data_IF_870326586298
#
_entry.id   IF_870326586298
#
_cell.length_a   1.000
_cell.length_b   1.000
_cell.length_c   1.000
_cell.angle_alpha   90.00
_cell.angle_beta   90.00
_cell.angle_gamma   90.00
#
_symmetry.space_group_name_H-M   'P 1'
#
loop_
_entity.id
_entity.type
_entity.pdbx_description
1 polymer ?
#
# COMPACT_ATOMS: atom_id res chain seq x y z
N UNK A 1 18.99 -6.46 0.97
CA UNK A 1 17.58 -6.20 0.34
C UNK A 1 17.14 -5.31 -0.96
N UNK A 2 16.09 -5.51 -1.37
CA UNK A 2 15.75 -5.59 -2.97
C UNK A 2 15.90 -3.63 -3.26
N UNK A 3 16.34 -3.52 -4.29
CA UNK A 3 16.73 -2.43 -4.92
C UNK A 3 15.19 -1.87 -5.76
N UNK A 4 14.73 -0.35 -6.26
CA UNK A 4 13.51 -0.24 -6.88
C UNK A 4 13.26 -1.08 -8.01
N UNK A 5 14.82 -1.03 -9.05
CA UNK A 5 13.99 -2.14 -10.61
C UNK A 5 13.79 -3.44 -9.94
N UNK A 6 14.49 -4.31 -8.92
CA UNK A 6 14.14 -5.62 -8.54
C UNK A 6 12.79 -5.78 -8.25
N UNK A 7 12.19 -4.64 -7.17
CA UNK A 7 11.44 -4.33 -6.92
C UNK A 7 10.12 -4.53 -8.01
N UNK A 8 10.15 -3.56 -8.35
CA UNK A 8 9.21 -3.12 -9.65
C UNK A 8 9.23 -4.13 -10.78
N UNK A 9 10.04 -4.75 -11.15
CA UNK A 9 10.36 -6.46 -11.91
C UNK A 9 9.42 -7.57 -11.23
N UNK A 10 9.62 -7.59 -10.29
CA UNK A 10 8.79 -8.77 -9.44
C UNK A 10 7.66 -8.24 -9.29
N UNK A 11 7.12 -6.78 -9.25
CA UNK A 11 5.62 -6.44 -8.79
C UNK A 11 5.41 -6.61 -9.95
N UNK A 12 5.07 -6.35 -10.96
CA UNK A 12 5.08 -6.72 -12.46
C UNK A 12 4.60 -8.54 -12.69
N UNK A 13 5.54 -9.24 -12.75
CA UNK A 13 5.24 -10.31 -12.29
C UNK A 13 3.99 -10.91 -11.66
N UNK A 14 4.05 -10.51 -10.37
CA UNK A 14 3.29 -10.73 -9.27
C UNK A 14 1.76 -10.36 -9.75
N UNK A 15 1.45 -8.90 -10.29
CA UNK A 15 0.54 -8.11 -10.79
C UNK A 15 -0.48 -8.77 -11.81
N UNK A 16 0.30 -9.61 -12.66
CA UNK A 16 0.06 -10.32 -14.00
C UNK A 16 -0.85 -11.87 -13.84
N UNK A 17 -0.45 -12.40 -12.51
CA UNK A 17 -1.08 -13.45 -11.89
C UNK A 17 -2.49 -12.83 -12.14
N UNK A 18 -2.91 -11.95 -11.65
CA UNK A 18 -3.95 -11.69 -10.97
C UNK A 18 -4.84 -11.52 -12.52
N UNK A 19 -6.08 -12.06 -12.80
CA UNK A 19 -6.80 -11.69 -13.95
C UNK A 19 -7.82 -10.87 -13.67
N UNK A 20 -8.09 -10.38 -14.92
CA UNK A 20 -8.52 -8.86 -15.29
C UNK A 20 -9.98 -8.24 -14.29
N UNK A 21 -10.68 -9.23 -13.51
CA UNK A 21 -11.68 -9.21 -12.96
C UNK A 21 -11.36 -8.82 -11.66
N UNK A 22 -10.38 -9.37 -11.21
CA UNK A 22 -9.71 -9.22 -9.48
C UNK A 22 -8.77 -7.75 -9.80
N UNK A 23 -8.03 -7.36 -10.79
CA UNK A 23 -8.02 -6.29 -10.63
C UNK A 23 -8.47 -5.21 -11.02
N UNK A 24 -9.55 -5.59 -11.86
CA UNK A 24 -10.38 -3.93 -11.77
C UNK A 24 -10.88 -3.23 -10.16
N UNK A 25 -10.44 -3.68 -9.26
CA UNK A 25 -10.53 -3.05 -8.36
C UNK A 25 -9.87 -2.42 -7.56
N UNK A 26 -8.59 -2.55 -8.49
CA UNK A 26 -7.76 -2.28 -7.54
C UNK A 26 -6.37 -1.63 -8.57
N UNK A 27 -5.16 -0.78 -8.21
CA UNK A 27 -4.63 0.19 -8.81
C UNK A 27 -2.94 0.11 -7.62
N UNK A 28 -2.00 0.47 -8.22
CA UNK A 28 -0.82 0.71 -7.93
C UNK A 28 -0.18 1.97 -7.55
N UNK A 29 0.66 2.65 -7.21
CA UNK A 29 1.65 3.93 -7.52
C UNK A 29 2.87 3.17 -7.41
N UNK A 30 3.53 3.83 -8.52
CA UNK A 30 5.27 3.34 -8.93
C UNK A 30 5.91 3.52 -7.51
N UNK A 31 6.43 2.29 -7.14
CA UNK A 31 7.43 2.50 -6.17
C UNK A 31 8.43 3.77 -5.35
N UNK A 32 8.56 4.23 -7.02
CA UNK A 32 9.84 6.15 -6.08
C UNK A 32 8.46 6.43 -6.17
N UNK A 33 7.42 6.94 -6.51
CA UNK A 33 6.75 8.31 -6.58
C UNK A 33 6.49 8.32 -5.38
N UNK A 34 6.30 8.05 -3.78
CA UNK A 34 6.22 8.39 -2.71
C UNK A 34 7.01 9.54 -2.27
N UNK A 35 8.71 8.65 -2.68
CA UNK A 35 9.77 9.11 -2.63
C UNK A 35 10.19 10.32 -3.86
N UNK A 36 9.60 10.64 -4.85
CA UNK A 36 9.83 11.36 -5.44
C UNK A 36 8.86 12.85 -4.86
N UNK A 37 7.42 12.44 -4.38
CA UNK A 37 6.43 13.18 -3.66
C UNK A 37 7.46 14.04 -3.00
N UNK A 38 8.17 13.59 -1.61
CA UNK A 38 9.15 14.50 -1.29
C UNK A 38 9.69 15.68 -1.48
N UNK A 39 10.60 15.00 -2.64
CA UNK A 39 11.67 16.06 -3.55
C UNK A 39 10.55 17.30 -4.08
N UNK A 40 10.43 18.85 -3.72
CA UNK A 40 9.36 19.63 -4.34
C UNK A 40 10.34 19.95 -5.75
N UNK A 41 11.19 19.54 -6.31
CA UNK A 41 11.64 19.28 -7.59
C UNK A 41 11.01 17.97 -8.52
N UNK A 42 9.82 17.50 -7.94
CA UNK A 42 9.55 15.88 -8.68
C UNK A 42 7.91 16.28 -8.16
N UNK A 43 7.31 16.65 -7.28
CA UNK A 43 6.62 16.66 -6.78
C UNK A 43 5.28 17.27 -7.59
N UNK A 44 4.91 17.99 -7.97
CA UNK A 44 4.62 18.59 -9.04
C UNK A 44 3.98 17.12 -10.35
N UNK A 45 5.14 17.00 -10.70
CA UNK A 45 5.46 15.64 -11.60
C UNK A 45 4.30 14.68 -11.43
N UNK A 46 4.53 13.85 -10.21
CA UNK A 46 4.42 12.91 -9.49
C UNK A 46 2.91 12.87 -9.55
N UNK A 47 2.26 14.00 -9.06
CA UNK A 47 0.82 14.38 -8.92
C UNK A 47 0.12 14.38 -10.37
N UNK A 48 0.71 14.58 -11.22
CA UNK A 48 -0.04 14.77 -12.02
C UNK A 48 0.06 13.07 -13.56
N UNK A 49 1.30 12.35 -12.55
CA UNK A 49 1.13 11.03 -13.19
C UNK A 49 0.50 10.29 -12.23
N UNK A 50 -0.01 10.90 -10.94
CA UNK A 50 -0.96 9.49 -9.82
C UNK A 50 -1.88 10.08 -10.44
N UNK A 51 -2.79 10.96 -11.21
CA UNK A 51 -4.05 11.39 -11.56
C UNK A 51 -4.29 10.51 -12.95
N UNK A 52 -3.10 10.30 -14.06
CA UNK A 52 -3.66 9.05 -14.65
C UNK A 52 -3.81 8.03 -14.32
N UNK A 53 -3.25 7.59 -12.92
CA UNK A 53 -3.85 6.23 -12.42
C UNK A 53 -5.57 6.08 -11.69
N UNK A 54 -6.21 7.12 -12.13
CA UNK A 54 -7.62 7.15 -11.78
C UNK A 54 -7.62 6.57 -10.23
N UNK A 55 -6.62 6.92 -9.46
CA UNK A 55 -6.98 5.87 -7.65
C UNK A 55 -8.48 6.37 -7.39
N UNK A 56 -9.35 6.97 -7.43
CA UNK A 56 -10.49 7.33 -7.12
C UNK A 56 -11.69 6.21 -8.02
N UNK A 57 -11.10 5.72 -8.38
CA UNK A 57 -12.25 4.71 -8.89
C UNK A 57 -11.85 3.27 -8.73
N UNK A 58 -10.58 3.17 -7.39
CA UNK A 58 -10.31 2.02 -7.33
C UNK A 58 -10.66 1.69 -5.75
N UNK A 59 -11.31 0.74 -5.44
CA UNK A 59 -11.46 -0.20 -3.91
C UNK A 59 -10.53 -0.12 -3.00
N UNK A 60 -8.79 -0.43 -4.09
CA UNK A 60 -7.73 -0.23 -3.14
C UNK A 60 -6.67 -0.27 -4.44
N UNK A 61 -5.65 0.85 -3.37
CA UNK A 61 -4.75 1.77 -4.25
C UNK A 61 -3.08 0.78 -3.71
N UNK A 62 -2.47 0.13 -4.26
CA UNK A 62 -0.87 0.28 -3.29
C UNK A 62 -0.23 1.23 -3.87
N UNK A 63 0.30 1.51 -2.46
CA UNK A 63 1.45 2.52 -2.49
C UNK A 63 2.77 2.34 -2.22
N UNK A 64 3.59 1.59 -2.48
CA UNK A 64 4.73 0.80 -2.25
C UNK A 64 5.53 1.73 -1.40
N UNK A 65 6.44 2.18 -0.37
CA UNK A 65 6.77 3.00 -0.04
C UNK A 65 8.40 2.71 0.29
N UNK A 66 9.31 3.29 -0.82
CA UNK A 66 10.53 3.10 -0.08
C UNK A 66 10.98 3.98 0.27
N UNK A 67 11.20 4.64 1.78
CA UNK A 67 12.26 5.90 2.39
C UNK A 67 13.22 5.26 3.71
N UNK A 68 14.41 5.84 3.62
CA UNK A 68 15.44 5.39 4.27
C UNK A 68 16.17 4.01 4.29
N UNK A 69 15.86 3.37 3.23
CA UNK A 69 16.67 2.46 2.86
C UNK A 69 15.14 1.16 3.68
N UNK A 70 14.20 1.20 3.97
CA UNK A 70 12.79 0.26 4.30
C UNK A 70 11.87 0.73 3.31
N UNK A 71 11.45 -0.52 3.16
CA UNK A 71 10.20 -0.90 2.43
C UNK A 71 9.25 -0.99 3.67
N UNK A 72 7.96 -0.29 3.09
CA UNK A 72 6.58 -0.18 3.58
C UNK A 72 5.98 -0.23 2.53
N UNK A 73 4.18 -1.01 2.70
CA UNK A 73 3.09 -1.08 2.11
C UNK A 73 2.00 -0.06 2.91
N UNK A 74 1.42 0.86 1.98
CA UNK A 74 0.67 1.97 2.40
C UNK A 74 -0.71 1.32 1.29
N UNK A 75 -2.20 1.47 1.91
CA UNK A 75 -3.07 0.47 1.31
C UNK A 75 -4.01 1.49 1.43
N UNK A 76 -4.53 2.47 0.23
CA UNK A 76 -5.94 3.15 0.21
C UNK A 76 -7.05 2.37 0.26
N UNK A 77 -7.91 2.39 0.89
CA UNK A 77 -9.01 1.51 1.10
C UNK A 77 -10.39 2.31 1.08
N UNK A 78 -11.40 1.41 0.03
CA UNK A 78 -12.42 2.04 -0.32
C UNK A 78 -12.60 3.72 -1.13
N UNK A 79 -11.35 4.06 -1.71
CA UNK A 79 -11.27 5.89 -2.42
C UNK A 79 -12.11 5.41 -3.75
N UNK A 80 -12.94 4.60 -4.32
CA UNK A 80 -13.94 4.66 -4.67
C UNK A 80 -15.51 4.99 -4.46
N UNK A 81 -15.66 5.03 -3.14
CA UNK A 81 -16.45 6.11 -1.85
C UNK A 81 -16.26 6.96 -1.56
N UNK A 82 -17.37 8.11 -1.42
CA UNK A 82 -17.34 9.34 -0.34
C UNK A 82 -16.68 8.77 0.89
N UNK A 83 -15.83 10.11 1.24
CA UNK A 83 -15.37 10.40 2.67
C UNK A 83 -16.24 9.60 4.02
N UNK A 84 -17.53 9.64 3.66
CA UNK A 84 -18.35 9.69 5.15
C UNK A 84 -19.48 9.02 4.62
N UNK A 85 -19.15 7.44 3.84
CA UNK A 85 -20.42 6.96 3.19
C UNK A 85 -20.61 6.23 4.87
N UNK A 86 -21.96 5.90 5.00
CA UNK A 86 -22.56 5.08 6.29
C UNK A 86 -22.25 3.77 6.08
N UNK A 87 -22.23 3.44 5.01
CA UNK A 87 -21.87 1.41 4.79
C UNK A 87 -20.30 1.19 5.04
N UNK A 88 -19.31 2.24 4.62
CA UNK A 88 -17.99 1.94 4.09
C UNK A 88 -17.04 2.97 4.24
N UNK A 89 -16.54 2.96 5.67
CA UNK A 89 -15.26 4.26 5.33
C UNK A 89 -14.08 4.14 4.91
N UNK A 90 -13.37 5.03 4.00
CA UNK A 90 -12.79 5.25 3.62
C UNK A 90 -11.34 4.89 4.92
N UNK A 91 -10.34 4.44 4.26
CA UNK A 91 -9.05 4.17 5.30
C UNK A 91 -7.52 3.87 4.54
N UNK A 92 -7.00 4.08 5.32
CA UNK A 92 -5.16 3.75 5.27
C UNK A 92 -4.87 2.53 5.95
N UNK A 93 -4.01 1.73 5.25
CA UNK A 93 -3.22 1.14 6.12
C UNK A 93 -1.78 0.98 5.64
N UNK A 94 -1.05 0.72 6.74
CA UNK A 94 0.29 0.93 6.70
C UNK A 94 0.75 -0.35 6.91
N UNK A 95 1.38 -1.43 6.47
CA UNK A 95 2.23 -2.78 6.67
C UNK A 95 3.56 -2.62 6.71
N UNK A 96 4.02 -2.97 8.17
CA UNK A 96 5.70 -2.65 7.86
C UNK A 96 6.05 -4.01 8.81
N UNK A 97 6.93 -4.46 8.05
CA UNK A 97 7.28 -6.21 8.92
C UNK A 97 8.57 -6.20 9.27
N UNK A 98 9.05 -4.58 9.68
CA UNK A 98 10.54 -4.61 10.34
C UNK A 98 10.14 -3.83 12.12
N UNK A 99 10.43 -4.77 12.90
CA UNK A 99 10.25 -4.45 13.93
C UNK A 99 10.47 -2.96 14.74
N UNK A 100 10.19 -2.10 15.54
CA UNK A 100 10.75 -1.14 16.21
C UNK A 100 10.99 0.08 14.97
N UNK A 101 10.60 0.12 13.81
CA UNK A 101 11.18 0.95 12.68
C UNK A 101 10.02 2.11 12.87
N UNK A 102 8.74 2.09 13.79
CA UNK A 102 8.09 3.10 13.68
C UNK A 102 7.27 3.90 12.93
N UNK A 103 6.51 2.92 12.33
CA UNK A 103 5.79 3.63 10.70
C UNK A 103 5.09 4.23 10.79
N UNK A 104 4.51 5.00 12.31
CA UNK A 104 3.64 6.29 12.39
C UNK A 104 4.13 7.11 12.07
N UNK A 105 6.05 7.52 12.08
CA UNK A 105 6.38 8.45 11.70
C UNK A 105 6.07 8.84 9.89
N UNK A 106 5.46 8.29 9.61
CA UNK A 106 5.38 8.50 7.85
C UNK A 106 3.55 8.95 8.04
N UNK A 107 3.09 9.21 9.39
CA UNK A 107 1.66 9.63 8.98
C UNK A 107 1.76 11.25 8.42
N UNK A 108 2.38 11.92 8.98
CA UNK A 108 2.19 13.67 8.75
C UNK A 108 2.60 14.03 6.97
N UNK A 109 3.42 12.82 6.72
CA UNK A 109 3.85 12.83 4.93
C UNK A 109 2.32 12.22 4.40
N UNK A 110 2.45 11.03 4.62
CA UNK A 110 1.06 10.39 4.02
C UNK A 110 -0.08 11.49 4.22
N UNK A 111 -0.72 11.63 5.57
CA UNK A 111 -1.61 12.70 5.13
C UNK A 111 -1.60 14.17 4.17
N UNK A 112 -0.25 14.51 4.18
CA UNK A 112 -0.20 15.65 3.31
C UNK A 112 0.04 15.30 1.92
N UNK A 113 0.79 14.28 1.64
CA UNK A 113 0.37 13.42 0.21
C UNK A 113 -1.01 13.26 -0.53
N UNK A 114 -1.98 12.97 0.37
CA UNK A 114 -2.83 12.12 0.02
C UNK A 114 -3.80 13.78 0.10
N UNK A 115 -3.65 14.97 1.07
CA UNK A 115 -4.36 16.46 0.69
C UNK A 115 -4.08 16.47 -0.62
N UNK A 116 -2.72 16.47 -1.18
CA UNK A 116 -2.40 16.81 -2.24
C UNK A 116 -2.94 16.35 -3.41
N UNK A 117 -2.97 14.82 -3.52
CA UNK A 117 -3.74 14.07 -4.47
C UNK A 117 -4.68 14.21 -4.89
N UNK A 118 -5.96 14.59 -3.59
CA UNK A 118 -6.57 15.59 -3.49
C UNK A 118 -7.13 16.67 -4.51
N UNK A 119 -6.23 17.60 -3.93
CA UNK A 119 -5.88 19.00 -4.62
C UNK A 119 -5.89 19.07 -5.72
N UNK A 120 -4.62 18.29 -6.29
CA UNK A 120 -4.27 18.04 -7.77
C UNK A 120 -5.47 17.45 -8.80
N UNK A 121 -6.26 16.49 -8.27
CA UNK A 121 -7.69 16.30 -9.28
C UNK A 121 -8.49 16.71 -9.25
N UNK A 122 -7.95 18.66 -8.54
CA UNK A 122 -9.26 19.47 -7.89
C UNK A 122 -10.95 18.83 -7.28
N UNK A 123 -10.39 17.80 -6.32
CA UNK A 123 -11.48 17.43 -5.62
C UNK A 123 -11.99 17.71 -4.36
N UNK A 124 -13.01 17.94 -4.07
CA UNK A 124 -13.30 18.83 -2.93
C UNK A 124 -13.04 18.70 -1.26
N UNK A 125 -11.91 18.73 -0.70
CA UNK A 125 -11.33 18.11 0.44
C UNK A 125 -11.40 19.33 1.36
N UNK A 126 -11.11 18.97 2.41
CA UNK A 126 -10.84 19.84 3.60
C UNK A 126 -9.17 19.34 4.25
N UNK A 127 -8.98 19.56 5.02
CA UNK A 127 -7.63 19.12 5.88
C UNK A 127 -8.26 18.22 6.96
N UNK A 128 -9.22 18.93 7.58
CA UNK A 128 -10.03 18.08 8.83
C UNK A 128 -10.50 17.07 8.06
N UNK A 129 -11.40 17.05 6.73
CA UNK A 129 -12.02 15.72 6.03
C UNK A 129 -10.26 14.89 6.16
N UNK A 130 -9.24 14.86 6.00
CA UNK A 130 -7.92 14.15 6.02
C UNK A 130 -7.65 13.73 6.87
N UNK A 131 -7.45 14.37 8.28
CA UNK A 131 -6.90 14.52 9.20
C UNK A 131 -8.00 12.96 10.11
N UNK A 132 -9.90 12.45 9.67
CA UNK A 132 -10.13 11.84 10.40
C UNK A 132 -10.19 10.62 9.72
N UNK A 133 -9.42 10.74 7.94
CA UNK A 133 -9.30 9.11 7.64
C UNK A 133 -8.11 8.36 8.80
N UNK A 134 -8.69 6.93 8.99
CA UNK A 134 -8.10 6.10 9.81
C UNK A 134 -6.88 5.70 9.00
N UNK A 135 -6.08 5.74 9.95
CA UNK A 135 -4.56 5.04 9.92
C UNK A 135 -4.20 4.19 10.49
N UNK A 136 -4.88 2.98 10.10
CA UNK A 136 -4.19 1.73 10.75
C UNK A 136 -2.81 1.02 10.16
N UNK A 137 -2.60 0.29 11.16
CA UNK A 137 -1.62 -0.17 11.56
C UNK A 137 -1.10 -1.74 11.77
N UNK A 138 -1.66 -2.49 11.16
CA UNK A 138 -2.18 -4.21 11.47
C UNK A 138 -0.65 -4.93 11.83
N UNK A 139 -0.70 -5.57 12.88
CA UNK A 139 0.71 -6.03 13.15
C UNK A 139 0.25 -7.46 12.38
N UNK A 140 1.48 -7.64 11.31
CA UNK A 140 1.28 -8.34 10.19
C UNK A 140 2.92 -8.75 10.99
N UNK A 141 2.75 -10.50 9.20
CA UNK A 141 4.36 -11.15 10.41
C UNK A 141 5.64 -10.26 10.35
N UNK A 142 6.71 -10.46 10.72
CA UNK A 142 7.69 -9.37 11.14
C UNK A 142 9.19 -10.33 10.86
N UNK A 143 9.57 -9.42 9.87
CA UNK A 143 10.97 -10.04 9.58
C UNK A 143 12.08 -10.27 10.46
N UNK A 144 13.06 -11.14 9.83
CA UNK A 144 14.02 -11.51 11.06
C UNK A 144 15.16 -11.27 10.84
N UNK A 145 15.18 -10.12 9.34
CA UNK A 145 16.79 -9.31 9.32
C UNK A 145 16.71 -8.16 8.84
N UNK A 146 17.30 -7.46 8.51
CA UNK A 146 17.14 -5.69 8.53
C UNK A 146 16.76 -5.88 6.18
N UNK A 147 16.52 -6.90 6.07
CA UNK A 147 17.25 -6.92 4.22
C UNK A 147 15.69 -7.34 3.79
N UNK A 148 14.87 -8.05 4.11
CA UNK A 148 14.00 -8.92 3.82
C UNK A 148 12.37 -7.72 3.42
N UNK A 149 12.25 -6.81 3.89
CA UNK A 149 11.45 -6.04 4.24
C UNK A 149 10.73 -5.90 2.25
N UNK A 150 11.55 -5.30 1.29
CA UNK A 150 11.29 -5.44 0.26
C UNK A 150 10.71 -7.09 -0.37
N UNK A 151 10.86 -7.86 -0.04
CA UNK A 151 10.33 -8.91 -0.18
C UNK A 151 8.83 -9.66 0.39
N UNK A 152 8.52 -8.32 1.68
CA UNK A 152 7.89 -9.07 2.53
C UNK A 152 6.65 -7.59 2.20
N UNK A 153 6.89 -6.69 1.55
CA UNK A 153 6.05 -5.63 0.99
C UNK A 153 5.38 -6.71 -0.31
N UNK A 154 6.04 -7.49 -1.10
CA UNK A 154 5.80 -8.02 -2.47
C UNK A 154 4.88 -9.05 -2.12
N UNK A 155 4.90 -9.86 -1.09
CA UNK A 155 4.32 -10.52 -0.50
C UNK A 155 2.47 -10.17 0.24
N UNK A 156 2.92 -9.39 0.78
CA UNK A 156 2.09 -8.74 1.22
C UNK A 156 0.45 -8.25 0.39
N UNK A 157 1.17 -7.64 -0.98
CA UNK A 157 0.07 -7.66 -1.95
C UNK A 157 -0.06 -8.71 -2.60
N UNK A 158 0.47 -9.53 -2.54
CA UNK A 158 -0.04 -11.28 -3.13
C UNK A 158 -0.95 -11.60 -2.27
N UNK A 159 -1.09 -11.74 -1.03
CA UNK A 159 -2.17 -12.31 -0.53
C UNK A 159 -2.84 -11.30 0.15
N UNK A 160 -2.98 -9.60 -0.18
CA UNK A 160 -3.87 -8.98 -0.06
C UNK A 160 -4.39 -8.84 -1.42
N UNK A 161 -4.33 -9.11 -2.39
CA UNK A 161 -4.79 -9.12 -3.68
C UNK A 161 -5.73 -10.30 -3.25
N UNK A 162 -5.28 -11.91 -3.11
CA UNK A 162 -5.75 -13.18 -2.89
C UNK A 162 -7.44 -12.95 -1.70
N UNK A 163 -7.24 -12.01 -1.30
CA UNK A 163 -7.87 -12.58 0.27
C UNK A 163 -8.96 -11.07 0.55
N UNK A 164 -8.75 -9.89 -0.26
CA UNK A 164 -9.51 -8.67 0.28
C UNK A 164 -10.68 -8.92 -0.43
N UNK A 165 -11.67 -8.56 0.93
CA UNK A 165 -12.81 -8.28 0.83
C UNK A 165 -13.99 -7.59 -0.53
N UNK A 166 -14.91 -7.97 -0.58
CA UNK A 166 -15.68 -6.83 -1.40
C UNK A 166 -16.41 -6.42 -0.86
N UNK A 167 -16.48 -5.99 0.46
CA UNK A 167 -16.87 -4.63 1.24
C UNK A 167 -15.81 -4.65 2.60
N UNK A 168 -14.74 -3.99 2.23
CA UNK A 168 -13.92 -3.55 3.27
C UNK A 168 -14.24 -2.46 4.43
N UNK A 169 -14.00 -2.97 5.96
CA UNK A 169 -15.04 -2.15 6.73
C UNK A 169 -14.14 -2.44 7.89
N UNK A 170 -13.38 -1.07 8.62
CA UNK A 170 -12.87 -1.39 10.02
C UNK A 170 -13.88 -2.07 10.92
N UNK A 171 -14.51 -2.09 10.90
CA UNK A 171 -15.45 -1.98 12.53
C UNK A 171 -15.70 -3.72 12.79
N UNK A 172 -16.38 -4.56 11.64
CA UNK A 172 -16.63 -6.24 11.34
C UNK A 172 -15.21 -6.78 11.60
N UNK A 173 -13.92 -6.44 11.51
CA UNK A 173 -12.44 -7.19 11.48
C UNK A 173 -12.44 -8.02 10.44
N UNK A 174 -10.99 -8.17 10.34
CA UNK A 174 -10.76 -9.37 9.56
C UNK A 174 -9.77 -10.03 9.62
N UNK A 175 -10.51 -11.63 10.46
CA UNK A 175 -9.88 -12.51 11.12
C UNK A 175 -8.63 -13.51 10.20
N UNK A 176 -8.94 -12.96 9.08
CA UNK A 176 -8.12 -13.98 8.09
C UNK A 176 -7.40 -13.35 7.70
N UNK A 177 -6.80 -11.93 7.15
CA UNK A 177 -5.68 -11.19 6.81
C UNK A 177 -4.62 -10.02 7.62
N UNK A 178 -3.85 -9.79 7.40
CA UNK A 178 -3.39 -8.68 8.35
C UNK A 178 -2.75 -8.93 9.76
N UNK A 179 -3.37 -9.99 10.07
CA UNK A 179 -2.48 -10.56 11.45
C UNK A 179 -1.12 -11.38 11.64
N UNK A 180 -0.36 -11.21 12.52
CA UNK A 180 1.17 -11.61 13.39
C UNK A 180 0.99 -12.98 12.16
N UNK A 181 0.06 -14.13 12.83
CA UNK A 181 0.41 -15.35 11.81
C UNK A 181 -0.49 -15.86 10.56
N UNK A 182 -0.38 -14.27 9.90
CA UNK A 182 -1.24 -14.42 8.07
C UNK A 182 -0.35 -15.34 7.38
N UNK A 183 0.69 -15.90 7.61
CA UNK A 183 1.59 -16.83 6.45
C UNK A 183 2.64 -17.53 7.74
N UNK A 184 2.41 -18.69 7.20
CA UNK A 184 3.70 -19.62 7.76
C UNK A 184 5.08 -19.14 7.07
N UNK A 185 5.77 -19.30 7.72
CA UNK A 185 7.19 -19.01 7.31
C UNK A 185 7.54 -19.85 5.58
N UNK A 186 7.12 -21.08 5.92
CA UNK A 186 7.43 -21.72 5.01
C UNK A 186 6.64 -21.53 3.45
N UNK A 187 5.06 -20.82 3.46
CA UNK A 187 4.64 -20.08 2.68
C UNK A 187 5.68 -18.70 2.18
N UNK A 188 6.03 -18.19 3.25
CA UNK A 188 6.77 -16.95 2.69
C UNK A 188 8.49 -17.65 1.77
N UNK A 189 8.80 -18.47 1.98
CA UNK A 189 9.77 -19.35 1.51
C UNK A 189 9.66 -19.74 0.39
N UNK A 190 8.26 -20.53 0.17
CA UNK A 190 8.20 -20.56 -1.27
C UNK A 190 7.45 -19.85 -2.58
N UNK A 191 6.58 -18.59 -1.55
CA UNK A 191 6.68 -17.17 -2.02
C UNK A 191 8.14 -16.47 -3.03
N UNK A 192 9.22 -16.39 -1.67
CA UNK A 192 10.67 -16.25 -2.30
C UNK A 192 10.65 -17.11 -3.64
N UNK A 193 11.03 -18.01 -3.62
CA UNK A 193 11.44 -19.38 -4.22
C UNK A 193 10.78 -18.95 -5.50
N UNK A 194 9.43 -19.13 -5.63
CA UNK A 194 8.51 -19.03 -6.69
C UNK A 194 9.01 -17.78 -8.05
N UNK A 195 9.42 -16.53 -7.35
CA UNK A 195 9.42 -15.41 -7.70
C UNK A 195 11.35 -15.32 -7.98
N UNK A 196 12.22 -16.45 -7.95
CA UNK A 196 13.36 -15.74 -7.73
C UNK A 196 14.12 -14.40 -7.03
N UNK A 197 13.65 -14.47 -5.88
CA UNK A 197 13.94 -13.22 -5.04
C UNK A 197 14.84 -14.07 -3.52
N UNK A 198 14.99 -15.14 -3.94
CA UNK A 198 16.29 -16.18 -2.66
C UNK A 198 17.45 -15.23 -3.29
N UNK A 199 18.48 -15.04 -2.16
CA UNK A 199 19.42 -14.57 -3.09
C UNK A 199 20.98 -15.94 -2.94
#
# INVERSE_FOLDING_TARGET
MLNSQQFSDCFEKIWKIFPDNQRASFTYLDCLWFSWYMDELFKEKVLVWISRKHIFTKKYVFVPILHWRHWNLLIFCNFDKPLQSKTQTTCMLLLDSMQMSGPRRLEPTIRKFLLDVYEAEKRPVTKQAISKIPLLIPKVPQQRNGEDCGRFVLYFISLFMESAPKNFSTTGGYPYFMKEDWFAPQDFDCFCKRFKLCS
#
